data_IF_515887663319
#
_entry.id   IF_515887663319
#
_cell.length_a   1.000
_cell.length_b   1.000
_cell.length_c   1.000
_cell.angle_alpha   90.00
_cell.angle_beta   90.00
_cell.angle_gamma   90.00
#
_symmetry.space_group_name_H-M   'P 1'
#
loop_
_entity.id
_entity.type
_entity.pdbx_description
1 polymer ?
#
# COMPACT_ATOMS: atom_id res chain seq x y z
N UNK A 1 17.07 38.79 -1.89
CA UNK A 1 17.52 38.16 -0.31
C UNK A 1 17.23 36.47 -0.58
N UNK A 2 18.91 36.60 -1.29
CA UNK A 2 18.66 34.70 -1.75
C UNK A 2 18.56 33.63 -0.29
N UNK A 3 18.51 33.78 1.10
CA UNK A 3 18.99 32.97 1.67
C UNK A 3 17.33 32.27 2.14
N UNK A 4 16.44 32.50 1.53
CA UNK A 4 15.30 31.46 1.98
C UNK A 4 15.29 30.93 0.97
N UNK A 5 15.49 29.74 -0.33
CA UNK A 5 14.93 28.42 -0.64
C UNK A 5 15.94 27.83 -0.66
N UNK A 6 17.28 27.90 -0.47
CA UNK A 6 18.38 26.75 -0.74
C UNK A 6 18.32 26.19 1.21
N UNK A 7 18.02 26.93 1.78
CA UNK A 7 17.75 26.17 3.28
C UNK A 7 16.24 25.80 3.51
N UNK A 8 15.38 26.07 2.60
CA UNK A 8 14.00 24.78 2.48
C UNK A 8 14.24 23.57 1.80
N UNK A 9 15.41 23.91 0.65
CA UNK A 9 15.28 22.55 0.28
C UNK A 9 16.66 21.68 0.87
N UNK A 10 17.37 22.44 1.55
CA UNK A 10 18.48 21.82 2.54
C UNK A 10 17.17 21.22 3.75
N UNK A 11 16.39 21.40 3.93
CA UNK A 11 15.18 21.10 5.55
C UNK A 11 14.73 20.08 4.85
N UNK A 12 14.14 20.08 3.34
CA UNK A 12 13.71 18.93 3.06
C UNK A 12 15.03 17.95 2.53
N UNK A 13 16.13 17.88 1.93
CA UNK A 13 17.46 17.14 1.60
C UNK A 13 17.29 16.38 3.02
N UNK A 14 17.58 16.97 4.57
CA UNK A 14 17.78 16.29 5.76
C UNK A 14 16.91 15.44 6.01
N UNK A 15 15.45 15.55 5.62
CA UNK A 15 14.40 14.34 6.33
C UNK A 15 14.71 12.95 5.30
N UNK A 16 14.67 13.59 3.66
CA UNK A 16 15.29 12.21 2.92
C UNK A 16 16.18 11.13 3.29
N UNK A 17 17.26 12.30 3.85
CA UNK A 17 18.29 11.51 4.05
C UNK A 17 18.43 11.03 6.02
N UNK A 18 18.07 11.50 6.70
CA UNK A 18 17.51 10.90 8.27
C UNK A 18 16.62 10.10 8.55
N UNK A 19 15.89 9.47 7.17
CA UNK A 19 15.31 7.97 7.17
C UNK A 19 16.66 6.74 7.87
N UNK A 20 16.66 7.18 9.05
CA UNK A 20 17.52 5.85 9.54
C UNK A 20 17.40 4.57 9.01
N UNK A 21 15.72 4.21 9.11
CA UNK A 21 15.07 3.04 8.62
C UNK A 21 15.70 2.77 7.28
N UNK A 22 15.67 4.03 6.39
CA UNK A 22 15.91 4.00 4.83
C UNK A 22 14.18 3.58 4.64
N UNK A 23 13.11 4.18 5.23
CA UNK A 23 12.17 4.38 4.48
C UNK A 23 11.39 5.63 4.94
N UNK A 24 10.81 6.42 3.93
CA UNK A 24 10.17 8.07 4.30
C UNK A 24 9.06 8.04 4.46
N UNK A 25 8.99 8.53 6.01
CA UNK A 25 7.49 8.98 6.08
C UNK A 25 6.81 9.60 5.36
N UNK A 26 5.75 9.24 4.68
CA UNK A 26 4.60 10.69 3.88
C UNK A 26 4.13 11.58 4.99
N UNK A 27 3.73 11.55 6.09
CA UNK A 27 3.23 12.41 6.86
C UNK A 27 4.53 13.45 7.26
N UNK A 28 5.74 12.74 7.30
CA UNK A 28 6.84 13.73 7.68
C UNK A 28 7.00 14.42 6.41
N UNK A 29 7.17 14.18 5.46
CA UNK A 29 7.28 14.41 3.43
C UNK A 29 6.41 15.79 3.50
N UNK A 30 4.51 15.35 4.15
CA UNK A 30 3.99 16.30 3.74
C UNK A 30 4.24 17.29 4.93
N UNK A 31 4.10 17.28 6.03
CA UNK A 31 4.48 18.31 7.53
C UNK A 31 5.52 19.22 6.61
N UNK A 32 6.14 18.53 6.56
CA UNK A 32 7.55 19.74 6.00
C UNK A 32 7.38 20.02 5.32
N UNK A 33 6.96 19.83 3.79
CA UNK A 33 6.18 20.64 2.90
C UNK A 33 5.37 21.73 3.27
N UNK A 34 4.23 20.91 4.04
CA UNK A 34 3.21 22.31 4.44
C UNK A 34 4.05 23.45 5.16
N UNK A 35 4.67 23.24 5.84
CA UNK A 35 5.77 24.18 7.10
C UNK A 35 6.66 24.85 5.57
N UNK A 36 7.26 24.39 4.60
CA UNK A 36 8.35 25.00 4.42
C UNK A 36 7.40 26.47 3.08
N UNK A 37 6.48 25.07 2.73
CA UNK A 37 5.52 26.25 1.68
C UNK A 37 4.25 27.30 2.28
N UNK A 38 4.17 26.88 3.57
CA UNK A 38 3.11 27.71 4.09
C UNK A 38 1.39 27.50 3.36
N UNK A 39 1.26 25.98 3.42
CA UNK A 39 0.18 25.56 2.90
C UNK A 39 -0.45 24.46 3.34
N UNK A 40 -1.64 24.06 3.18
CA UNK A 40 -2.20 22.50 3.23
C UNK A 40 -1.97 22.00 2.02
N UNK A 41 -0.96 20.33 2.80
CA UNK A 41 -0.33 19.91 1.49
C UNK A 41 -1.32 18.05 1.85
N UNK A 42 -1.55 17.52 0.63
CA UNK A 42 -2.20 15.94 0.52
C UNK A 42 -1.46 15.27 -0.61
N UNK A 43 -0.95 13.98 -0.04
CA UNK A 43 -0.48 13.20 -0.94
C UNK A 43 -1.30 12.12 -1.01
N UNK A 44 -1.78 11.84 -2.08
CA UNK A 44 -2.30 10.47 -2.82
C UNK A 44 -1.70 9.26 -3.41
N UNK A 45 -1.72 8.00 -3.22
CA UNK A 45 -1.86 6.84 -4.36
C UNK A 45 -2.52 7.03 -5.57
N UNK A 46 -2.17 6.54 -6.41
CA UNK A 46 -2.79 6.49 -7.76
C UNK A 46 -5.00 6.09 -7.93
N UNK A 47 -4.91 5.42 -6.53
CA UNK A 47 -6.60 5.41 -6.42
C UNK A 47 -7.36 6.45 -5.40
N UNK A 48 -6.38 7.60 -4.91
CA UNK A 48 -6.67 8.67 -4.37
C UNK A 48 -6.83 8.50 -2.60
N UNK A 49 -6.26 7.62 -2.29
CA UNK A 49 -6.24 6.84 -1.12
C UNK A 49 -5.02 8.57 -0.53
N UNK A 50 -5.37 8.89 0.90
CA UNK A 50 -4.40 9.67 1.10
C UNK A 50 -3.17 9.25 1.96
N UNK A 51 -2.22 9.55 1.67
CA UNK A 51 -1.01 8.71 2.42
C UNK A 51 -0.16 9.33 3.26
N UNK A 52 -0.47 10.72 3.13
CA UNK A 52 -0.19 11.72 4.27
C UNK A 52 -0.61 13.08 4.20
N UNK A 53 -0.41 13.71 5.17
CA UNK A 53 -0.91 14.92 5.46
C UNK A 53 0.11 16.10 5.94
N UNK A 54 -0.22 17.59 5.53
CA UNK A 54 0.12 18.44 6.27
C UNK A 54 -0.28 19.25 6.20
N UNK A 55 -1.15 20.05 7.37
CA UNK A 55 -1.96 20.77 7.63
C UNK A 55 -1.58 22.17 8.37
N UNK A 56 -1.95 23.49 7.86
CA UNK A 56 -1.62 25.12 8.19
C UNK A 56 -2.76 25.22 9.38
N UNK A 57 -4.13 25.00 8.27
CA UNK A 57 -5.26 25.15 9.01
C UNK A 57 -6.14 23.65 8.83
N UNK A 58 -6.34 23.09 9.88
CA UNK A 58 -6.97 21.59 10.11
C UNK A 58 -8.54 21.34 10.28
N UNK A 59 -9.05 22.76 9.96
CA UNK A 59 -10.31 22.82 9.93
C UNK A 59 -11.44 22.74 8.66
N UNK A 60 -9.96 22.73 7.39
CA UNK A 60 -10.64 23.33 6.08
C UNK A 60 -9.65 21.68 5.34
N UNK A 61 -10.55 20.86 5.34
CA UNK A 61 -9.80 19.25 5.11
C UNK A 61 -10.60 19.22 3.87
N UNK A 62 -10.06 19.00 2.58
CA UNK A 62 -10.53 18.40 1.27
C UNK A 62 -11.31 16.97 1.01
N UNK A 63 -10.79 16.25 2.23
CA UNK A 63 -10.68 14.88 2.11
C UNK A 63 -12.26 13.69 3.06
N UNK A 64 -12.69 12.91 2.42
CA UNK A 64 -13.43 12.17 3.04
C UNK A 64 -13.19 10.81 3.63
N UNK A 65 -13.71 10.32 4.85
CA UNK A 65 -13.50 9.40 5.09
C UNK A 65 -13.93 7.95 4.45
N UNK A 66 -12.75 6.63 4.22
CA UNK A 66 -13.23 5.82 3.63
C UNK A 66 -13.86 4.56 5.03
N UNK A 67 -14.03 3.62 4.19
CA UNK A 67 -15.28 2.77 4.93
C UNK A 67 -14.21 1.81 5.91
N UNK A 68 -12.83 1.96 5.73
CA UNK A 68 -11.64 1.50 6.97
C UNK A 68 -11.35 2.63 7.99
N UNK A 69 -11.91 4.07 7.66
CA UNK A 69 -11.62 4.66 8.67
C UNK A 69 -10.48 5.74 8.17
N UNK A 70 -9.64 5.78 6.71
CA UNK A 70 -8.91 5.94 6.38
C UNK A 70 -9.35 7.46 5.69
N UNK A 71 -8.70 8.44 5.27
CA UNK A 71 -8.34 9.58 4.44
C UNK A 71 -8.74 9.43 3.27
N UNK A 72 -9.16 9.98 2.48
CA UNK A 72 -9.30 9.50 0.52
C UNK A 72 -9.82 11.25 0.03
N UNK A 73 -9.60 11.20 -1.02
CA UNK A 73 -9.49 12.37 -1.70
C UNK A 73 -11.32 11.67 -2.87
N UNK A 74 -11.98 13.12 -2.48
CA UNK A 74 -13.20 12.33 -3.56
C UNK A 74 -13.07 11.75 -4.84
N UNK A 75 -13.77 10.71 -5.00
CA UNK A 75 -13.49 9.80 -6.47
C UNK A 75 -13.51 11.22 -7.83
N UNK A 76 -14.20 11.86 -7.69
CA UNK A 76 -14.40 12.61 -9.12
C UNK A 76 -13.42 13.13 -8.76
N UNK A 77 -12.63 14.19 -8.32
CA UNK A 77 -11.78 15.02 -7.85
C UNK A 77 -10.72 14.44 -7.95
N UNK A 78 -10.38 12.42 -7.88
CA UNK A 78 -9.36 12.01 -7.99
C UNK A 78 -9.18 11.58 -9.40
N UNK A 79 -10.13 11.33 -10.05
CA UNK A 79 -10.39 11.18 -11.49
C UNK A 79 -9.76 12.37 -12.59
N UNK A 80 -9.89 13.37 -12.31
CA UNK A 80 -9.78 14.47 -12.66
C UNK A 80 -8.20 15.16 -12.42
N UNK A 81 -7.75 14.90 -11.78
CA UNK A 81 -6.36 14.57 -11.10
C UNK A 81 -5.59 13.81 -11.70
N UNK A 82 -6.09 12.61 -12.10
CA UNK A 82 -5.17 11.77 -12.98
C UNK A 82 -5.55 11.69 -14.29
N UNK A 83 -5.66 12.23 -14.53
CA UNK A 83 -5.96 12.78 -15.99
C UNK A 83 -4.53 14.04 -16.35
N UNK A 84 -4.11 14.61 -15.53
CA UNK A 84 -3.61 15.64 -15.55
C UNK A 84 -2.13 15.31 -15.68
N UNK A 85 -1.81 15.49 -16.79
CA UNK A 85 0.30 15.35 -16.93
C UNK A 85 1.34 16.55 -15.56
N UNK A 86 0.90 17.27 -16.03
CA UNK A 86 1.55 18.62 -15.82
C UNK A 86 1.08 19.30 -14.97
N UNK A 87 2.01 19.61 -14.19
CA UNK A 87 1.80 20.86 -13.22
C UNK A 87 0.86 21.70 -13.30
N UNK A 88 -0.05 21.75 -12.54
CA UNK A 88 -1.07 22.83 -12.54
C UNK A 88 -1.36 23.77 -11.39
N UNK A 89 -0.83 24.83 -11.22
CA UNK A 89 -0.37 25.83 -10.12
C UNK A 89 -1.15 26.97 -10.61
N UNK A 90 -2.06 27.57 -8.99
CA UNK A 90 -2.93 28.65 -8.75
C UNK A 90 -3.95 28.30 -9.16
N UNK A 91 -4.87 27.53 -9.58
CA UNK A 91 -5.84 27.27 -10.34
C UNK A 91 -6.94 27.52 -9.10
N UNK A 92 -7.93 28.29 -8.94
CA UNK A 92 -8.82 28.73 -7.92
C UNK A 92 -10.29 29.35 -9.26
N UNK A 93 -11.19 29.30 -7.99
CA UNK A 93 -12.53 30.01 -8.62
C UNK A 93 -13.12 29.21 -10.02
N UNK A 94 -13.42 29.83 -10.76
CA UNK A 94 -13.76 29.42 -12.09
C UNK A 94 -12.82 27.59 -12.76
N UNK A 95 -11.85 28.00 -12.90
CA UNK A 95 -10.67 27.08 -12.85
C UNK A 95 -10.50 25.37 -12.13
N UNK A 96 -11.15 25.78 -10.39
CA UNK A 96 -11.57 24.95 -9.36
C UNK A 96 -12.47 24.04 -9.98
N UNK A 97 -13.82 24.92 -9.50
CA UNK A 97 -15.06 24.29 -10.38
C UNK A 97 -14.75 23.30 -11.47
N UNK A 98 -13.98 24.09 -12.79
CA UNK A 98 -14.14 22.64 -13.36
C UNK A 98 -13.62 21.54 -13.33
N UNK A 99 -12.70 21.74 -12.54
CA UNK A 99 -11.92 20.64 -12.31
C UNK A 99 -12.72 19.62 -11.15
N UNK A 100 -13.21 20.30 -10.52
CA UNK A 100 -13.75 19.77 -8.45
C UNK A 100 -15.28 19.34 -8.89
N UNK A 101 -16.11 20.34 -9.67
CA UNK A 101 -17.73 19.81 -10.27
C UNK A 101 -18.46 21.49 -9.13
N UNK A 102 -19.13 21.54 -9.80
CA UNK A 102 -20.04 22.72 -9.19
C UNK A 102 -20.50 22.53 -8.06
N UNK A 103 -20.06 23.01 -6.88
CA UNK A 103 -20.50 23.35 -5.70
C UNK A 103 -19.30 23.08 -4.75
N UNK A 104 -17.84 22.83 -5.11
CA UNK A 104 -16.69 22.53 -4.32
C UNK A 104 -16.84 24.37 -3.75
N UNK A 105 -17.08 23.91 -2.13
CA UNK A 105 -16.82 24.90 -1.52
C UNK A 105 -15.52 25.60 -1.27
N UNK A 106 -14.76 24.95 -1.43
CA UNK A 106 -12.73 25.46 -1.59
C UNK A 106 -12.69 26.27 -2.77
N UNK A 107 -13.43 26.69 -3.61
CA UNK A 107 -13.14 27.02 -5.19
C UNK A 107 -12.00 28.50 -4.96
N UNK A 108 -12.48 29.33 -3.77
CA UNK A 108 -11.82 30.48 -3.40
C UNK A 108 -10.11 30.01 -2.94
N UNK A 109 -9.74 29.00 -2.48
CA UNK A 109 -8.76 28.48 -2.59
C UNK A 109 -7.59 28.65 -3.83
N UNK A 110 -6.38 29.24 -3.80
CA UNK A 110 -5.11 28.80 -4.51
C UNK A 110 -5.00 26.99 -4.75
N UNK A 111 -4.59 26.21 -5.35
CA UNK A 111 -4.36 25.02 -5.45
C UNK A 111 -3.07 25.06 -6.44
N UNK A 112 -2.06 23.48 -6.22
CA UNK A 112 -1.55 23.64 -6.81
C UNK A 112 -1.71 21.71 -7.16
N UNK A 113 -1.57 21.23 -8.31
CA UNK A 113 -1.36 19.88 -8.65
C UNK A 113 -0.85 19.17 -8.88
N UNK A 114 0.11 18.90 -8.21
CA UNK A 114 1.19 18.06 -9.35
C UNK A 114 1.52 16.27 -8.92
N UNK A 115 1.21 16.24 -10.69
CA UNK A 115 1.57 14.48 -10.83
C UNK A 115 2.22 13.90 -10.31
N UNK A 116 2.41 12.73 -9.63
CA UNK A 116 3.36 11.95 -9.01
C UNK A 116 3.69 11.60 -9.92
N UNK A 117 5.25 10.98 -10.42
CA UNK A 117 5.62 10.13 -11.63
C UNK A 117 6.68 9.68 -11.35
N UNK A 118 6.68 7.84 -11.46
CA UNK A 118 8.09 7.71 -11.11
C UNK A 118 8.55 6.06 -12.51
N UNK A 119 9.57 6.26 -13.28
CA UNK A 119 9.62 5.24 -14.20
C UNK A 119 8.44 5.66 -15.45
N UNK A 120 8.12 6.71 -14.95
CA UNK A 120 6.76 6.32 -16.72
C UNK A 120 5.37 6.05 -15.91
N UNK A 121 5.49 5.43 -15.12
CA UNK A 121 4.25 5.22 -13.90
C UNK A 121 3.59 6.77 -13.60
N UNK A 122 2.06 6.97 -13.70
CA UNK A 122 1.22 8.09 -12.81
C UNK A 122 1.25 7.23 -11.62
N UNK A 123 1.84 7.15 -10.24
CA UNK A 123 1.51 7.28 -8.96
C UNK A 123 0.78 7.65 -7.64
N UNK A 124 0.37 8.84 -8.12
CA UNK A 124 -0.61 9.81 -7.27
C UNK A 124 -0.34 10.98 -7.75
N UNK A 125 -0.82 11.73 -6.53
CA UNK A 125 -1.31 13.46 -6.66
C UNK A 125 -0.43 13.89 -5.46
N UNK A 126 0.38 14.65 -5.54
CA UNK A 126 0.60 16.08 -4.80
C UNK A 126 -0.53 16.98 -4.91
N UNK A 127 -1.63 17.08 -4.07
CA UNK A 127 -2.35 18.92 -4.01
C UNK A 127 -1.50 19.70 -2.85
N UNK A 128 -1.79 20.78 -2.83
CA UNK A 128 -1.14 21.61 -2.63
C UNK A 128 -2.02 23.19 -2.42
N UNK A 129 -2.88 23.49 -1.34
CA UNK A 129 -3.93 24.72 -1.05
C UNK A 129 -3.68 25.42 0.03
N UNK A 130 -3.20 26.78 -0.22
CA UNK A 130 -3.31 28.07 0.39
C UNK A 130 -4.70 28.70 0.25
N UNK A 131 -4.86 29.61 1.08
CA UNK A 131 -5.59 30.97 1.08
C UNK A 131 -4.73 32.53 0.60
N UNK A 132 -5.34 33.69 0.09
CA UNK A 132 -5.07 34.63 -0.17
C UNK A 132 -3.66 34.96 -0.49
N UNK A 133 -2.67 33.68 -0.87
CA UNK A 133 -1.51 34.01 -1.58
C UNK A 133 -1.10 33.30 -2.65
N UNK A 134 -1.01 33.72 -4.00
CA UNK A 134 -0.60 32.56 -5.06
C UNK A 134 0.26 31.60 -4.94
N UNK A 135 0.85 30.25 -5.38
CA UNK A 135 2.12 29.72 -5.72
C UNK A 135 3.14 30.41 -6.71
N UNK A 136 4.28 30.82 -6.18
CA UNK A 136 5.20 31.61 -6.72
C UNK A 136 5.65 30.30 -7.31
N UNK A 137 6.95 30.67 -8.03
CA UNK A 137 7.55 29.88 -8.96
C UNK A 137 8.62 28.64 -7.67
N UNK A 138 9.11 29.60 -6.96
CA UNK A 138 9.94 28.87 -6.05
C UNK A 138 8.82 28.00 -4.96
N UNK A 139 7.70 28.14 -5.13
CA UNK A 139 6.79 27.07 -3.83
C UNK A 139 6.70 25.67 -5.69
N UNK A 140 6.51 26.35 -6.13
CA UNK A 140 6.24 26.09 -7.43
C UNK A 140 7.10 24.12 -7.51
N UNK A 141 8.43 24.77 -7.65
CA UNK A 141 9.29 24.21 -7.71
C UNK A 141 9.72 23.29 -6.70
N UNK A 142 9.19 23.59 -5.12
CA UNK A 142 9.27 22.42 -4.53
C UNK A 142 8.39 21.94 -4.10
N UNK A 143 6.65 21.95 -4.80
CA UNK A 143 5.67 21.06 -4.71
C UNK A 143 5.91 19.93 -6.05
N UNK A 144 7.12 20.07 -7.10
CA UNK A 144 7.30 19.01 -7.94
C UNK A 144 8.64 18.70 -7.40
N UNK A 145 9.64 19.08 -6.68
CA UNK A 145 10.42 18.15 -6.21
C UNK A 145 10.03 17.42 -4.99
N UNK A 146 8.98 17.35 -3.94
CA UNK A 146 8.11 16.77 -3.08
C UNK A 146 7.29 15.97 -3.60
N UNK A 147 6.86 16.08 -4.88
CA UNK A 147 6.11 15.13 -6.04
C UNK A 147 6.76 13.51 -6.19
N UNK A 148 8.59 14.24 -7.06
CA UNK A 148 9.04 13.66 -7.03
C UNK A 148 9.70 12.35 -6.63
N UNK A 149 9.97 12.97 -5.21
CA UNK A 149 10.40 12.27 -4.27
C UNK A 149 9.35 11.30 -3.52
N UNK A 150 7.98 11.71 -3.27
CA UNK A 150 6.80 10.84 -2.70
C UNK A 150 6.81 9.84 -4.35
N UNK A 151 6.92 9.92 -5.27
CA UNK A 151 6.87 9.24 -6.52
C UNK A 151 7.72 7.58 -5.96
N UNK A 152 9.24 8.20 -5.84
CA UNK A 152 10.28 7.39 -5.73
C UNK A 152 10.02 6.10 -4.81
N UNK A 153 9.05 7.02 -3.66
CA UNK A 153 9.07 6.20 -2.55
C UNK A 153 7.79 5.44 -2.59
N UNK A 154 6.50 5.65 -3.04
CA UNK A 154 5.66 4.94 -3.56
C UNK A 154 5.97 4.07 -4.76
N UNK A 155 6.68 3.81 -5.37
CA UNK A 155 7.43 3.24 -6.18
C UNK A 155 8.51 1.99 -5.26
N UNK A 156 9.11 2.86 -4.54
CA UNK A 156 9.67 1.66 -3.92
C UNK A 156 8.69 0.92 -2.69
N UNK A 157 8.03 1.22 -2.02
CA UNK A 157 7.02 0.52 -1.42
C UNK A 157 6.20 -0.32 -2.12
N UNK A 158 5.59 -0.40 -3.35
CA UNK A 158 5.36 -1.54 -4.56
C UNK A 158 5.95 -2.68 -4.62
N UNK A 159 7.18 -1.76 -5.06
CA UNK A 159 8.53 -3.29 -5.40
C UNK A 159 8.60 -3.70 -3.99
N UNK A 160 8.49 -3.62 -3.30
CA UNK A 160 9.01 -4.09 -2.12
C UNK A 160 7.78 -5.47 -1.60
N UNK A 161 6.62 -4.57 -1.45
CA UNK A 161 5.08 -5.14 -1.35
C UNK A 161 4.85 -6.43 -2.57
N UNK A 162 5.64 -6.26 -3.99
CA UNK A 162 5.64 -7.13 -5.18
C UNK A 162 6.55 -8.38 -4.83
N UNK A 163 7.88 -7.62 -4.30
CA UNK A 163 8.67 -8.40 -3.45
C UNK A 163 8.41 -9.53 -2.28
N UNK A 164 7.84 -9.40 -1.34
CA UNK A 164 7.20 -9.83 -0.50
C UNK A 164 6.27 -10.85 -1.17
N UNK A 165 5.57 -10.51 -1.72
CA UNK A 165 4.17 -11.51 -1.93
C UNK A 165 5.35 -13.07 -3.38
N UNK A 166 6.63 -12.14 -4.04
CA UNK A 166 7.01 -13.43 -4.70
C UNK A 166 7.85 -14.38 -3.77
N UNK A 167 8.11 -13.76 -2.64
CA UNK A 167 8.94 -14.47 -1.89
C UNK A 167 7.83 -15.12 -1.16
N UNK A 168 6.90 -15.02 -0.67
CA UNK A 168 5.72 -15.96 -0.09
C UNK A 168 4.94 -16.99 -1.01
N UNK A 169 5.19 -16.83 -2.48
CA UNK A 169 4.81 -17.78 -3.33
C UNK A 169 6.07 -18.70 -3.41
N UNK A 170 7.12 -18.13 -3.67
CA UNK A 170 8.48 -18.68 -3.68
C UNK A 170 8.25 -20.09 -2.59
N UNK A 171 8.58 -19.46 -1.55
CA UNK A 171 8.70 -20.24 -0.45
C UNK A 171 7.35 -21.51 -0.36
N UNK A 172 6.02 -21.51 -0.84
CA UNK A 172 4.98 -22.51 -1.49
C UNK A 172 5.95 -23.63 -2.41
N UNK A 173 6.48 -22.82 -3.48
CA UNK A 173 6.93 -23.94 -4.49
C UNK A 173 7.92 -24.26 -3.89
N UNK A 174 8.45 -24.10 -3.42
CA UNK A 174 9.97 -25.12 -2.56
C UNK A 174 9.21 -25.75 -1.70
N UNK A 175 8.01 -25.88 -1.18
CA UNK A 175 7.78 -26.59 0.50
C UNK A 175 7.39 -27.53 -0.66
N UNK A 176 6.85 -27.24 -1.86
CA UNK A 176 5.76 -28.22 -2.69
C UNK A 176 6.78 -29.09 -3.44
N UNK A 177 7.62 -28.30 -3.94
CA UNK A 177 9.03 -29.08 -4.86
C UNK A 177 9.61 -30.53 -3.54
N UNK A 178 9.55 -30.36 -1.81
CA UNK A 178 9.91 -31.39 -1.31
C UNK A 178 9.18 -32.65 -1.43
N UNK A 179 7.78 -31.93 -1.44
CA UNK A 179 6.45 -33.50 -1.19
C UNK A 179 6.47 -33.91 -2.27
N UNK A 180 6.39 -35.94 -2.19
CA UNK A 180 5.99 -36.49 -3.12
C UNK A 180 4.59 -36.37 -4.16
N UNK A 181 4.20 -36.89 -5.49
CA UNK A 181 2.68 -37.07 -5.45
C UNK A 181 2.00 -37.06 -4.60
N UNK A 182 1.94 -38.03 -3.89
CA UNK A 182 0.65 -38.46 -2.94
C UNK A 182 0.87 -37.87 -1.79
N UNK A 183 2.11 -37.04 -1.47
CA UNK A 183 2.08 -36.02 -0.93
C UNK A 183 1.17 -34.72 -1.07
N UNK A 184 1.63 -34.67 -2.34
CA UNK A 184 0.87 -32.52 -2.89
C UNK A 184 -0.79 -33.17 -2.67
N UNK A 185 -1.01 -34.41 -3.33
CA UNK A 185 -2.75 -34.77 -2.87
C UNK A 185 -3.52 -34.91 -1.85
N UNK A 186 -2.50 -35.57 -0.89
CA UNK A 186 -2.83 -35.47 0.95
C UNK A 186 -2.82 -33.76 1.14
N UNK A 187 -2.23 -33.00 1.13
CA UNK A 187 -2.47 -31.57 1.60
C UNK A 187 -3.88 -30.71 0.84
N UNK A 188 -4.10 -31.39 -0.73
CA UNK A 188 -5.11 -31.23 -1.04
C UNK A 188 -6.61 -31.69 -0.45
N UNK A 189 -6.37 -32.65 -0.38
CA UNK A 189 -7.13 -33.20 0.38
C UNK A 189 -7.59 -33.09 1.98
N UNK A 190 -6.12 -32.49 2.55
CA UNK A 190 -6.26 -32.05 4.17
C UNK A 190 -7.05 -30.77 4.16
N UNK A 191 -6.71 -30.12 3.22
CA UNK A 191 -7.17 -28.60 2.84
C UNK A 191 -8.73 -28.48 2.59
N UNK A 192 -9.28 -29.05 1.68
CA UNK A 192 -10.47 -29.19 1.93
C UNK A 192 -11.43 -29.44 3.14
N UNK A 193 -10.66 -30.51 3.99
CA UNK A 193 -11.84 -30.68 5.15
C UNK A 193 -11.86 -29.31 6.25
N UNK A 194 -11.49 -28.18 6.21
CA UNK A 194 -11.71 -26.66 6.68
C UNK A 194 -11.76 -25.47 5.42
N UNK A 195 -12.57 -24.93 5.53
CA UNK A 195 -12.64 -23.22 5.21
C UNK A 195 -11.91 -22.57 5.65
N UNK A 196 -11.26 -21.74 5.06
CA UNK A 196 -10.08 -20.72 5.91
C UNK A 196 -9.07 -20.96 5.91
N UNK A 197 -8.43 -20.13 6.92
CA UNK A 197 -6.61 -20.16 6.97
C UNK A 197 -6.28 -20.55 8.17
N UNK A 198 -7.60 -21.26 9.29
CA UNK A 198 -7.60 -22.14 10.58
C UNK A 198 -8.50 -23.26 10.26
N UNK A 199 -8.17 -24.20 11.05
CA UNK A 199 -9.18 -25.76 10.92
C UNK A 199 -8.15 -26.48 11.85
N UNK A 200 -8.90 -27.75 12.30
CA UNK A 200 -9.00 -28.38 13.77
C UNK A 200 -9.00 -29.59 12.46
N UNK A 201 -7.85 -30.86 12.49
CA UNK A 201 -8.12 -32.05 11.50
C UNK A 201 -7.92 -33.15 12.79
N UNK A 202 -8.82 -34.22 12.72
CA UNK A 202 -8.28 -35.58 13.11
C UNK A 202 -7.43 -36.25 12.24
N UNK A 203 -5.94 -36.63 11.86
CA UNK A 203 -5.09 -37.00 11.19
C UNK A 203 -5.84 -38.69 10.63
N UNK A 204 -6.74 -39.54 11.67
CA UNK A 204 -6.77 -40.63 11.34
C UNK A 204 -8.30 -40.51 10.40
N UNK A 205 -9.17 -39.83 10.90
CA UNK A 205 -10.07 -39.67 10.38
C UNK A 205 -10.11 -39.39 8.52
N UNK A 206 -9.36 -38.22 8.61
CA UNK A 206 -8.43 -37.71 6.98
C UNK A 206 -8.04 -38.88 6.22
N UNK A 207 -6.84 -39.70 6.95
CA UNK A 207 -6.75 -41.04 6.06
C UNK A 207 -7.76 -42.01 6.06
N UNK A 208 -8.71 -42.19 6.81
CA UNK A 208 -9.66 -43.32 6.28
C UNK A 208 -10.69 -42.65 5.30
N UNK A 209 -11.30 -41.79 5.34
CA UNK A 209 -12.50 -40.69 4.09
C UNK A 209 -11.23 -40.89 3.40
N UNK A 210 -9.99 -40.38 2.82
CA UNK A 210 -9.45 -40.42 1.62
C UNK A 210 -8.72 -41.52 0.86
N UNK A 211 -8.65 -42.86 1.91
CA UNK A 211 -8.30 -43.81 1.69
C UNK A 211 -6.55 -44.09 1.76
N UNK A 212 -5.76 -43.32 2.41
CA UNK A 212 -4.36 -43.20 2.62
C UNK A 212 -3.74 -43.19 3.85
N UNK A 213 -2.73 -43.43 4.05
CA UNK A 213 -2.12 -43.77 4.99
C UNK A 213 -2.05 -42.32 6.33
N UNK A 214 -1.94 -42.84 7.55
CA UNK A 214 -2.03 -41.54 8.52
C UNK A 214 -0.76 -40.68 8.32
N UNK A 215 0.70 -41.91 8.40
CA UNK A 215 2.30 -41.49 7.79
C UNK A 215 2.19 -40.64 6.99
N UNK A 216 1.12 -40.53 5.71
CA UNK A 216 1.52 -40.09 4.30
C UNK A 216 0.77 -38.34 4.90
N UNK A 217 -0.34 -38.07 5.30
CA UNK A 217 -1.03 -37.16 6.06
C UNK A 217 0.29 -35.96 6.87
N UNK A 218 0.32 -37.13 8.03
CA UNK A 218 1.62 -36.57 9.17
C UNK A 218 2.74 -35.99 8.44
N UNK A 219 3.27 -36.74 7.27
CA UNK A 219 4.55 -36.31 7.00
C UNK A 219 4.58 -34.94 6.12
N UNK A 220 3.13 -34.81 5.36
CA UNK A 220 3.11 -34.04 4.11
C UNK A 220 2.95 -32.31 5.43
N UNK A 221 1.76 -32.52 6.14
CA UNK A 221 2.00 -31.21 7.43
C UNK A 221 3.29 -31.40 7.96
N UNK A 222 4.24 -31.98 8.45
CA UNK A 222 5.51 -32.08 8.82
C UNK A 222 6.46 -31.20 7.78
N UNK A 223 6.20 -31.37 6.79
CA UNK A 223 7.17 -30.85 5.31
C UNK A 223 7.38 -29.49 5.28
N UNK A 224 5.98 -29.42 5.56
CA UNK A 224 4.82 -27.80 4.99
C UNK A 224 5.14 -26.61 6.28
N UNK A 225 5.11 -27.57 7.58
CA UNK A 225 5.60 -26.93 8.56
C UNK A 225 6.87 -26.56 8.37
N UNK A 226 7.72 -27.22 8.94
CA UNK A 226 9.01 -27.02 8.13
C UNK A 226 9.82 -25.88 7.44
N UNK A 227 8.77 -25.84 6.29
CA UNK A 227 9.36 -24.40 4.86
C UNK A 227 8.14 -23.42 5.70
N UNK A 228 7.80 -23.08 7.01
CA UNK A 228 7.12 -21.99 7.47
C UNK A 228 5.95 -21.89 6.84
N UNK A 229 5.47 -22.57 5.78
CA UNK A 229 4.34 -22.43 5.16
C UNK A 229 2.67 -22.56 6.03
N UNK A 230 2.96 -23.42 7.02
CA UNK A 230 1.75 -23.75 7.78
C UNK A 230 2.30 -24.20 9.06
N UNK A 231 1.68 -24.28 10.17
CA UNK A 231 2.13 -24.32 11.55
C UNK A 231 0.75 -25.12 12.26
N UNK A 232 1.38 -26.20 12.72
CA UNK A 232 0.51 -27.43 13.15
C UNK A 232 0.74 -27.37 14.60
N UNK A 233 -0.11 -27.58 15.54
CA UNK A 233 -0.22 -27.81 16.76
C UNK A 233 -0.88 -29.01 17.77
N UNK A 234 -0.52 -30.01 17.76
CA UNK A 234 -1.45 -31.27 18.89
C UNK A 234 -2.54 -31.11 19.53
N UNK A 235 -3.36 -31.57 19.54
CA UNK A 235 -4.33 -31.15 20.66
C UNK A 235 -4.51 -32.77 20.99
N UNK A 236 -3.57 -33.26 21.07
CA UNK A 236 -4.12 -34.75 21.48
C UNK A 236 -6.07 -35.48 20.89
N UNK A 237 -6.65 -35.98 21.41
CA UNK A 237 -7.49 -36.49 20.71
C UNK A 237 -8.48 -35.68 20.71
N UNK A 238 -8.56 -34.39 20.40
CA UNK A 238 -9.20 -33.45 19.88
C UNK A 238 -8.38 -32.75 18.28
N UNK A 239 -7.58 -33.53 18.30
CA UNK A 239 -6.98 -33.37 16.62
C UNK A 239 -5.73 -32.79 16.78
N UNK A 240 -5.24 -32.15 15.66
CA UNK A 240 -3.84 -31.10 15.12
C UNK A 240 -5.04 -29.62 14.52
N UNK A 241 -5.03 -28.74 15.01
CA UNK A 241 -5.17 -27.87 14.50
C UNK A 241 -4.15 -27.24 13.93
N UNK A 242 -4.61 -26.88 13.02
CA UNK A 242 -3.93 -26.08 11.71
C UNK A 242 -3.87 -24.48 11.15
N UNK A 243 -3.01 -24.02 10.78
CA UNK A 243 -2.88 -22.29 10.84
C UNK A 243 -2.06 -22.35 9.76
N UNK A 244 -2.70 -22.03 8.68
CA UNK A 244 -1.85 -21.62 7.09
C UNK A 244 -1.04 -20.15 7.22
N UNK A 245 0.13 -20.04 7.43
CA UNK A 245 0.94 -18.82 7.25
C UNK A 245 0.80 -17.78 6.20
N UNK A 246 0.61 -18.49 4.99
CA UNK A 246 0.41 -18.40 3.50
C UNK A 246 -0.39 -19.01 2.99
N UNK A 247 -1.27 -17.43 2.98
CA UNK A 247 -2.33 -17.18 2.33
C UNK A 247 -2.77 -17.70 0.51
N UNK A 248 -1.46 -17.77 -0.33
CA UNK A 248 -1.31 -18.06 -1.14
C UNK A 248 -1.47 -19.25 -1.05
N UNK A 249 -1.27 -20.42 -0.28
CA UNK A 249 -0.94 -21.94 -0.64
C UNK A 249 -2.33 -22.62 -1.50
N UNK A 250 -3.37 -22.13 -1.01
CA UNK A 250 -4.79 -22.59 -2.13
C UNK A 250 -4.28 -22.17 -3.37
N UNK A 251 -4.09 -20.98 -4.13
CA UNK A 251 -4.46 -20.81 -5.26
C UNK A 251 -3.19 -21.46 -5.99
N UNK A 252 -1.86 -21.96 -5.18
CA UNK A 252 -0.83 -22.57 -6.07
C UNK A 252 -0.85 -24.18 -5.85
N UNK A 253 -1.22 -24.59 -4.90
CA UNK A 253 -2.12 -25.84 -4.66
C UNK A 253 -3.22 -25.91 -5.90
N UNK A 254 -3.58 -25.29 -6.56
CA UNK A 254 -4.92 -25.49 -7.65
C UNK A 254 -4.73 -25.44 -8.60
N UNK A 255 -3.55 -24.75 -9.07
CA UNK A 255 -2.68 -24.84 -10.43
C UNK A 255 -2.25 -26.37 -10.83
N UNK A 256 -1.22 -26.65 -9.61
CA UNK A 256 -0.70 -28.05 -9.92
C UNK A 256 -2.24 -29.31 -9.91
N UNK A 257 -1.95 -28.94 -11.45
CA UNK A 257 -2.91 -30.47 -11.81
C UNK A 257 -1.57 -31.56 -12.45
#
# INVERSE_FOLDING_TARGET
>A
MPEKILDRIRRLNWVLTESTTGSLSYDQLSKILSEVINANVYLTDAAGSVLGTGYINAEDTSTEVDEKGGERIPEYHNDNFMKMNSTSANITGKQALDIMGDGYAMADKYHCIVPSFCGGDRLGTLIVTRYNRKFSEEDIALCEYGAAVAGLEIRRNLNLAEEREKRQISAIHLALATLSFSEKEAVKKILMEFSGCEGSIVTSKVAEKYKMTNSLVVNALRKLESAGVLTSRSMGMKGTKIQINNLYLRDVLEEIR
#
